data_IF_417549048719
#
_entry.id   IF_417549048719
#
_cell.length_a   1.000
_cell.length_b   1.000
_cell.length_c   1.000
_cell.angle_alpha   90.00
_cell.angle_beta   90.00
_cell.angle_gamma   90.00
#
_symmetry.space_group_name_H-M   'P 1'
#
loop_
_entity.id
_entity.type
_entity.pdbx_description
1 polymer ?
#
# COMPACT_ATOMS: atom_id res chain seq x y z
N UNK A 1 -25.06 6.02 -23.12
CA UNK A 1 -24.95 5.03 -21.81
C UNK A 1 -23.79 5.52 -21.09
N UNK A 2 -22.29 5.53 -21.49
CA UNK A 2 -21.44 6.80 -21.37
C UNK A 2 -21.99 7.52 -20.05
N UNK A 3 -22.40 8.41 -20.59
CA UNK A 3 -22.96 9.61 -19.97
C UNK A 3 -23.51 9.61 -19.06
N UNK A 4 -24.52 8.60 -19.09
CA UNK A 4 -25.65 8.85 -18.04
C UNK A 4 -24.97 7.77 -16.46
N UNK A 5 -23.99 7.11 -16.46
CA UNK A 5 -22.73 6.73 -15.89
C UNK A 5 -21.96 7.69 -15.32
N UNK A 6 -21.67 8.60 -16.23
CA UNK A 6 -20.66 9.42 -15.10
C UNK A 6 -22.10 10.66 -14.35
N UNK A 7 -22.73 11.21 -15.35
CA UNK A 7 -23.96 11.84 -14.01
C UNK A 7 -24.54 11.24 -12.84
N UNK A 8 -24.16 9.84 -12.67
CA UNK A 8 -24.88 9.04 -11.48
C UNK A 8 -23.71 8.59 -10.18
N UNK A 9 -22.54 8.62 -11.20
CA UNK A 9 -20.89 8.66 -10.34
C UNK A 9 -21.13 10.20 -9.59
N UNK A 10 -20.86 11.11 -10.91
CA UNK A 10 -20.95 12.76 -10.11
C UNK A 10 -21.94 13.03 -9.31
N UNK A 11 -22.94 12.77 -9.46
CA UNK A 11 -24.43 12.90 -8.51
C UNK A 11 -24.25 11.75 -7.06
N UNK A 12 -23.72 10.74 -6.90
CA UNK A 12 -22.89 10.32 -5.64
C UNK A 12 -22.15 11.08 -4.78
N UNK A 13 -20.70 11.51 -5.84
CA UNK A 13 -19.78 12.11 -4.91
C UNK A 13 -20.37 13.50 -4.76
N UNK A 14 -21.23 14.25 -5.09
CA UNK A 14 -21.50 15.53 -4.64
C UNK A 14 -22.41 15.26 -3.70
N UNK A 15 -23.39 14.27 -3.27
CA UNK A 15 -24.08 13.54 -2.19
C UNK A 15 -22.99 13.42 -1.06
N UNK A 16 -21.93 12.21 -1.32
CA UNK A 16 -21.42 11.98 -0.31
C UNK A 16 -20.34 13.45 0.25
N UNK A 17 -19.83 13.96 -0.39
CA UNK A 17 -18.94 15.40 -0.41
C UNK A 17 -19.54 16.69 -0.81
N UNK A 18 -20.41 17.25 -0.74
CA UNK A 18 -21.10 18.52 -1.06
C UNK A 18 -19.70 19.48 -1.62
N UNK A 19 -18.78 19.88 -1.15
CA UNK A 19 -17.96 20.68 -0.36
C UNK A 19 -17.12 20.59 -1.87
N UNK A 20 -16.73 19.40 -2.13
CA UNK A 20 -15.70 19.25 -3.25
C UNK A 20 -16.14 19.24 -4.89
N UNK A 21 -15.26 20.24 -5.26
CA UNK A 21 -15.31 20.54 -6.88
C UNK A 21 -15.15 19.29 -7.50
N UNK A 22 -16.10 18.64 -7.83
CA UNK A 22 -16.36 17.60 -8.93
C UNK A 22 -16.89 17.87 -10.17
N UNK A 23 -15.55 17.53 -11.17
CA UNK A 23 -15.74 17.74 -13.33
C UNK A 23 -15.48 15.95 -13.27
N UNK A 24 -16.17 16.04 -14.54
CA UNK A 24 -16.39 14.26 -15.47
C UNK A 24 -15.79 14.78 -16.97
N UNK A 25 -15.26 14.03 -17.51
CA UNK A 25 -14.94 13.83 -18.57
C UNK A 25 -15.59 12.14 -19.62
N UNK A 26 -15.30 12.29 -20.95
CA UNK A 26 -15.58 10.97 -21.48
C UNK A 26 -14.31 11.48 -22.39
N UNK A 27 -13.16 10.80 -22.36
CA UNK A 27 -11.93 10.70 -23.46
C UNK A 27 -12.09 9.61 -24.53
N UNK A 28 -11.75 9.64 -25.45
CA UNK A 28 -11.72 9.20 -26.73
C UNK A 28 -10.44 8.17 -26.90
N UNK A 29 -9.78 7.32 -26.51
CA UNK A 29 -8.54 6.32 -26.42
C UNK A 29 -8.91 4.91 -26.03
N UNK A 30 -7.71 4.39 -25.77
CA UNK A 30 -7.21 3.11 -25.27
C UNK A 30 -7.22 3.32 -23.63
N UNK A 31 -8.33 2.27 -23.03
CA UNK A 31 -8.67 3.33 -21.56
C UNK A 31 -7.00 3.63 -20.49
N UNK A 32 -6.12 2.38 -20.89
CA UNK A 32 -4.99 1.84 -20.12
C UNK A 32 -4.19 3.55 -20.63
N UNK A 33 -3.93 3.71 -21.85
CA UNK A 33 -3.21 4.61 -22.05
C UNK A 33 -3.62 5.70 -21.52
N UNK A 34 -4.72 6.03 -21.67
CA UNK A 34 -5.71 7.21 -21.14
C UNK A 34 -5.40 7.45 -19.91
N UNK A 35 -5.67 6.47 -19.34
CA UNK A 35 -5.52 6.85 -17.65
C UNK A 35 -3.87 6.60 -16.72
N UNK A 36 -3.04 6.34 -18.14
CA UNK A 36 -1.62 6.30 -17.43
C UNK A 36 -1.08 7.75 -17.51
N UNK A 37 -1.71 8.34 -18.87
CA UNK A 37 -1.58 9.80 -18.84
C UNK A 37 -2.14 10.63 -18.41
N UNK A 38 -3.68 10.56 -17.65
CA UNK A 38 -4.06 11.69 -16.90
C UNK A 38 -3.37 11.18 -15.11
N UNK A 39 -2.73 10.17 -15.08
CA UNK A 39 -1.95 9.46 -13.82
C UNK A 39 -0.98 10.74 -13.61
N UNK A 40 -0.34 11.44 -14.93
CA UNK A 40 0.76 12.41 -14.27
C UNK A 40 0.14 13.88 -14.15
N UNK A 41 -0.71 13.80 -13.65
CA UNK A 41 -1.65 15.21 -13.19
C UNK A 41 -2.42 14.90 -12.07
N UNK A 42 -2.21 13.91 -11.60
CA UNK A 42 -3.17 13.34 -10.56
C UNK A 42 -2.56 13.37 -9.19
N UNK A 43 -2.78 13.54 -8.27
CA UNK A 43 -2.25 13.04 -7.21
C UNK A 43 -2.47 11.75 -6.15
N UNK A 44 -3.98 11.29 -7.03
CA UNK A 44 -4.01 9.93 -6.30
C UNK A 44 -5.28 9.58 -7.64
N UNK A 45 -4.84 7.82 -8.42
CA UNK A 45 -5.74 7.63 -9.20
C UNK A 45 -6.56 6.39 -8.08
N UNK A 46 -7.54 6.70 -8.23
CA UNK A 46 -8.73 5.92 -7.76
C UNK A 46 -9.43 4.57 -8.94
N UNK A 47 -9.27 3.35 -8.74
CA UNK A 47 -10.23 2.75 -9.72
C UNK A 47 -10.66 1.53 -8.64
N UNK A 48 -11.77 0.77 -9.62
CA UNK A 48 -12.42 -0.36 -8.93
C UNK A 48 -11.75 -1.29 -9.16
N UNK A 49 -11.67 -2.88 -8.58
CA UNK A 49 -11.06 -3.76 -8.14
C UNK A 49 -10.83 -4.62 -9.49
N UNK A 50 -12.58 -4.46 -10.10
CA UNK A 50 -12.66 -5.61 -11.43
C UNK A 50 -13.74 -4.49 -12.08
N UNK A 51 -13.64 -4.83 -13.83
CA UNK A 51 -14.63 -4.17 -14.44
C UNK A 51 -16.03 -4.68 -14.71
N UNK A 52 -16.56 -4.49 -15.36
CA UNK A 52 -18.32 -4.56 -15.79
C UNK A 52 -18.19 -5.68 -16.47
N UNK A 53 -17.27 -6.51 -17.12
CA UNK A 53 -17.50 -7.66 -17.74
C UNK A 53 -16.70 -8.87 -17.23
N UNK A 54 -16.64 -9.17 -15.77
CA UNK A 54 -16.11 -9.93 -14.86
C UNK A 54 -16.04 -11.62 -15.76
N UNK A 55 -14.57 -11.76 -15.93
CA UNK A 55 -14.14 -13.11 -15.71
C UNK A 55 -13.84 -13.73 -14.60
N UNK A 56 -14.64 -15.06 -14.21
CA UNK A 56 -14.91 -15.45 -13.13
C UNK A 56 -13.38 -16.43 -12.61
N UNK A 57 -12.85 -15.24 -11.52
CA UNK A 57 -11.63 -16.12 -11.51
C UNK A 57 -10.54 -14.69 -11.06
N UNK A 58 -10.68 -14.02 -11.60
CA UNK A 58 -9.88 -12.70 -11.72
C UNK A 58 -10.32 -12.07 -10.05
N UNK A 59 -9.43 -11.50 -9.18
CA UNK A 59 -8.72 -11.44 -7.67
C UNK A 59 -8.80 -9.55 -8.50
N UNK A 60 -8.15 -9.19 -8.85
CA UNK A 60 -7.75 -7.77 -9.37
C UNK A 60 -7.96 -8.00 -11.13
N UNK A 61 -8.97 -6.79 -11.33
CA UNK A 61 -8.55 -6.30 -12.98
C UNK A 61 -7.64 -5.89 -13.78
N UNK A 62 -7.51 -5.86 -15.07
CA UNK A 62 -6.23 -4.96 -15.83
C UNK A 62 -6.08 -3.97 -15.29
N UNK A 63 -7.14 -2.75 -15.99
CA UNK A 63 -6.57 -1.72 -15.22
C UNK A 63 -5.97 -1.26 -14.12
N UNK A 64 -6.41 -1.94 -12.72
CA UNK A 64 -5.66 -1.67 -11.88
C UNK A 64 -4.49 -2.43 -11.65
N UNK A 65 -3.89 -3.31 -12.32
CA UNK A 65 -3.01 -4.24 -12.33
C UNK A 65 -1.62 -3.13 -13.36
N UNK A 66 -2.34 -2.51 -14.44
CA UNK A 66 -1.59 -1.74 -15.26
C UNK A 66 -1.49 -0.51 -14.72
N UNK A 67 -2.36 0.42 -14.10
CA UNK A 67 -1.45 1.74 -13.17
C UNK A 67 -0.99 1.54 -12.23
N UNK A 68 -0.79 0.28 -11.31
CA UNK A 68 0.10 -0.23 -10.28
C UNK A 68 1.06 -0.11 -10.78
N UNK A 69 1.99 -0.78 -12.24
CA UNK A 69 3.10 -0.87 -12.78
C UNK A 69 3.19 0.27 -13.47
N UNK A 70 2.23 1.23 -13.98
CA UNK A 70 3.17 1.91 -14.96
C UNK A 70 2.45 3.78 -14.21
N UNK A 71 1.51 3.59 -13.61
CA UNK A 71 0.77 4.79 -13.12
C UNK A 71 2.21 5.39 -12.13
N UNK A 72 1.90 7.12 -12.80
CA UNK A 72 2.79 8.30 -12.16
C UNK A 72 2.60 8.78 -10.85
N UNK A 73 1.60 8.24 -10.21
CA UNK A 73 0.90 8.69 -8.88
C UNK A 73 0.61 7.35 -8.36
N UNK A 74 0.24 7.63 -6.83
CA UNK A 74 -0.85 6.53 -5.81
C UNK A 74 -1.94 5.85 -6.53
N UNK A 75 -1.78 4.16 -6.47
CA UNK A 75 -3.09 4.10 -6.78
C UNK A 75 -3.45 3.60 -6.21
N UNK A 76 -4.89 3.61 -5.99
CA UNK A 76 -5.91 2.98 -4.71
C UNK A 76 -6.59 2.92 -5.13
N UNK A 77 -7.21 0.73 -5.05
CA UNK A 77 -8.04 0.24 -5.47
C UNK A 77 -8.79 -0.23 -4.81
N UNK A 78 -10.28 -0.20 -4.76
CA UNK A 78 -11.05 -0.04 -4.26
C UNK A 78 -12.17 -1.36 -4.79
N UNK A 79 -12.11 -2.63 -3.58
CA UNK A 79 -13.13 -3.82 -3.28
C UNK A 79 -14.36 -3.85 -3.61
N UNK A 80 -14.79 -3.32 -2.18
CA UNK A 80 -16.27 -3.51 -1.31
C UNK A 80 -16.10 -2.20 -0.74
N UNK A 81 -16.94 -1.29 -0.38
CA UNK A 81 -17.16 -0.79 0.76
C UNK A 81 -17.11 -1.29 2.08
N UNK A 82 -16.07 -1.53 2.57
CA UNK A 82 -15.43 -2.33 4.35
C UNK A 82 -16.00 -1.39 5.19
N UNK A 83 -17.24 -2.32 6.56
CA UNK A 83 -17.28 -1.27 7.26
C UNK A 83 -15.83 -1.23 7.86
N UNK A 84 -15.75 0.55 8.13
CA UNK A 84 -14.49 1.30 8.85
C UNK A 84 -13.57 0.70 8.82
N UNK A 85 -12.71 1.52 8.85
CA UNK A 85 -11.31 1.25 8.69
C UNK A 85 -10.49 1.50 10.69
N UNK A 86 -10.43 0.36 10.94
CA UNK A 86 -10.17 0.84 12.31
C UNK A 86 -8.33 1.04 12.62
N UNK A 87 -7.41 0.43 11.68
CA UNK A 87 -6.26 1.11 11.28
C UNK A 87 -5.63 1.19 9.88
N UNK A 88 -5.05 1.65 9.52
CA UNK A 88 -4.29 1.48 8.33
C UNK A 88 -2.82 0.68 8.48
N UNK A 89 -2.84 -0.30 7.85
CA UNK A 89 -1.85 -1.70 7.42
C UNK A 89 -1.04 -1.48 6.57
N UNK A 90 0.61 -1.04 6.95
CA UNK A 90 1.84 -0.75 5.43
C UNK A 90 2.33 -2.08 5.64
N UNK A 91 2.84 -2.20 4.63
CA UNK A 91 3.96 -3.07 4.41
C UNK A 91 5.21 -2.69 4.22
N UNK A 92 6.20 -2.78 5.21
CA UNK A 92 7.30 -2.05 5.21
C UNK A 92 8.69 -3.37 4.38
N UNK A 93 9.39 -2.84 3.53
CA UNK A 93 10.20 -3.60 3.04
C UNK A 93 11.94 -3.26 3.03
N UNK A 94 11.48 -1.74 3.90
CA UNK A 94 13.28 -1.14 3.85
C UNK A 94 14.14 -0.39 2.64
N UNK A 95 13.07 -0.76 1.24
CA UNK A 95 13.12 -0.19 0.09
C UNK A 95 13.20 1.25 0.10
N UNK A 96 14.13 2.24 -1.22
CA UNK A 96 13.29 3.31 -1.48
C UNK A 96 12.20 3.49 -2.43
N UNK A 97 11.62 2.24 -3.01
CA UNK A 97 10.94 2.09 -3.61
C UNK A 97 9.29 2.28 -2.62
N UNK A 98 9.51 1.69 -1.73
CA UNK A 98 8.08 1.14 -0.60
C UNK A 98 8.28 2.43 0.11
N UNK A 99 9.34 3.64 0.30
CA UNK A 99 9.43 5.08 0.91
C UNK A 99 8.09 5.31 0.86
N UNK A 100 7.80 6.03 -0.11
CA UNK A 100 6.54 6.73 -0.76
C UNK A 100 5.17 5.87 -0.33
N UNK A 101 5.22 4.44 -0.01
CA UNK A 101 3.84 3.56 0.59
C UNK A 101 4.02 4.09 2.03
N UNK A 102 5.17 4.02 2.67
CA UNK A 102 4.58 4.53 3.59
C UNK A 102 4.62 6.02 4.18
N UNK A 103 4.95 6.68 3.36
CA UNK A 103 4.52 8.25 3.47
C UNK A 103 3.00 8.26 3.45
N UNK A 104 2.50 7.71 2.21
CA UNK A 104 1.06 7.75 2.12
C UNK A 104 0.15 7.11 3.02
N UNK A 105 0.69 6.20 3.81
CA UNK A 105 -0.03 5.92 5.14
C UNK A 105 -0.09 6.42 6.36
N UNK A 106 1.07 7.06 6.14
CA UNK A 106 1.22 8.00 7.21
C UNK A 106 0.40 9.52 7.21
N UNK A 107 0.04 10.18 5.60
CA UNK A 107 -0.66 11.27 5.55
C UNK A 107 -2.18 10.75 5.20
N UNK A 108 -2.41 9.44 4.90
CA UNK A 108 -4.04 8.76 5.44
C UNK A 108 -4.69 8.53 6.14
N UNK A 109 -3.56 8.11 7.63
CA UNK A 109 -3.65 7.87 8.68
C UNK A 109 -3.90 9.24 9.40
N UNK A 110 -3.57 10.46 9.55
CA UNK A 110 -3.75 11.32 9.98
C UNK A 110 -5.03 12.03 9.71
N UNK A 111 -5.26 11.93 8.05
CA UNK A 111 -6.59 12.47 7.56
C UNK A 111 -7.64 11.29 8.18
N UNK A 112 -7.18 10.37 8.12
CA UNK A 112 -8.82 9.13 8.85
C UNK A 112 -8.49 9.15 10.29
N UNK A 113 -7.65 9.94 11.44
CA UNK A 113 -7.50 9.66 12.12
C UNK A 113 -7.47 8.32 13.00
N UNK A 114 -6.79 8.03 12.30
CA UNK A 114 -7.08 6.15 12.68
C UNK A 114 -5.04 6.01 12.91
N UNK A 115 -4.60 4.60 13.70
CA UNK A 115 -3.61 4.37 13.84
C UNK A 115 -2.52 3.59 12.73
N UNK A 116 -1.77 3.37 12.76
CA UNK A 116 -0.89 2.28 12.03
C UNK A 116 -0.53 0.90 12.25
N UNK A 117 -0.66 0.19 11.69
CA UNK A 117 0.55 -1.37 11.70
C UNK A 117 1.38 -1.57 10.74
N UNK A 118 2.54 -1.02 10.98
CA UNK A 118 4.04 -1.04 9.97
C UNK A 118 4.17 -3.10 10.20
N UNK A 119 3.58 -3.36 9.34
CA UNK A 119 4.42 -4.97 9.44
C UNK A 119 5.32 -5.06 8.30
N UNK A 120 6.47 -6.09 8.77
CA UNK A 120 7.86 -6.16 8.26
C UNK A 120 7.66 -7.63 7.82
N UNK A 121 7.78 -8.29 6.82
CA UNK A 121 7.97 -9.38 6.79
C UNK A 121 9.33 -10.10 6.07
N UNK A 122 10.22 -11.33 6.92
CA UNK A 122 11.38 -11.18 6.25
C UNK A 122 11.81 -13.11 6.43
N UNK A 123 12.73 -13.26 5.63
CA UNK A 123 12.69 -14.48 5.45
C UNK A 123 14.73 -14.90 5.58
N UNK A 124 15.04 -16.28 6.19
CA UNK A 124 16.52 -16.52 6.39
C UNK A 124 16.91 -16.77 4.89
N UNK A 125 16.02 -17.65 4.13
CA UNK A 125 16.59 -18.23 2.85
C UNK A 125 17.61 -17.36 1.39
N UNK A 126 17.14 -15.98 1.62
CA UNK A 126 18.61 -15.04 1.44
C UNK A 126 18.90 -14.34 2.05
N UNK A 127 19.41 -14.46 2.89
CA UNK A 127 19.71 -13.40 3.83
C UNK A 127 21.52 -14.26 4.29
N UNK A 128 22.27 -13.10 4.21
CA UNK A 128 23.81 -13.09 3.83
C UNK A 128 24.12 -13.76 4.78
N UNK A 129 25.24 -14.79 5.19
CA UNK A 129 25.99 -15.41 5.89
C UNK A 129 27.38 -14.94 6.10
N UNK A 130 27.41 -14.35 6.72
CA UNK A 130 29.25 -13.31 7.26
C UNK A 130 29.92 -14.79 7.09
N UNK A 131 31.56 -14.59 6.93
CA UNK A 131 32.24 -15.51 6.73
C UNK A 131 32.58 -15.96 8.46
N UNK A 132 32.91 -17.06 9.16
CA UNK A 132 32.80 -17.55 10.11
C UNK A 132 34.53 -16.98 11.06
N UNK A 133 34.18 -16.41 11.97
CA UNK A 133 35.32 -16.27 12.88
C UNK A 133 36.32 -17.38 13.04
N UNK A 134 36.20 -18.22 12.72
CA UNK A 134 36.84 -19.77 12.77
C UNK A 134 36.60 -20.06 11.83
N UNK A 135 37.67 -20.85 10.60
CA UNK A 135 37.66 -21.53 9.06
C UNK A 135 37.05 -22.96 9.45
N UNK A 136 37.14 -23.45 10.68
CA UNK A 136 36.79 -24.31 11.21
C UNK A 136 35.22 -24.50 11.74
N UNK A 137 34.46 -23.20 11.72
CA UNK A 137 32.73 -23.20 11.98
C UNK A 137 32.19 -23.01 10.73
N UNK A 138 30.91 -23.58 10.49
CA UNK A 138 30.41 -23.59 9.64
C UNK A 138 29.69 -22.19 9.12
N UNK A 139 29.34 -21.31 8.50
CA UNK A 139 28.56 -20.63 7.95
C UNK A 139 27.24 -20.69 8.23
N UNK A 140 27.24 -19.75 9.29
CA UNK A 140 26.27 -19.51 9.95
C UNK A 140 25.90 -17.64 10.54
N UNK A 141 24.60 -17.93 10.79
CA UNK A 141 24.13 -16.41 11.12
C UNK A 141 24.11 -16.73 12.78
N UNK A 142 24.35 -15.83 13.55
CA UNK A 142 24.33 -15.74 15.37
C UNK A 142 23.11 -15.58 15.44
N UNK A 143 22.50 -16.84 16.68
CA UNK A 143 20.92 -16.57 16.52
C UNK A 143 20.27 -15.15 17.06
N UNK A 144 19.43 -15.20 16.31
CA UNK A 144 18.92 -13.94 16.90
C UNK A 144 19.28 -12.85 15.76
N UNK A 145 20.22 -12.38 15.24
CA UNK A 145 21.18 -11.36 14.22
C UNK A 145 20.42 -11.02 13.51
N UNK A 146 19.96 -12.02 12.52
CA UNK A 146 18.87 -11.54 11.41
C UNK A 146 17.45 -10.92 11.38
N UNK A 147 17.18 -11.27 13.11
CA UNK A 147 15.80 -10.53 13.26
C UNK A 147 15.85 -9.68 13.90
N UNK A 148 17.30 -8.91 14.49
CA UNK A 148 17.40 -7.77 14.97
C UNK A 148 18.26 -6.70 13.79
N UNK A 149 17.91 -7.12 13.04
CA UNK A 149 18.90 -6.56 11.46
C UNK A 149 17.76 -5.97 11.19
N UNK A 150 17.02 -7.09 10.93
CA UNK A 150 15.28 -6.55 10.25
C UNK A 150 14.87 -5.85 10.89
N UNK A 151 14.23 -5.71 12.56
CA UNK A 151 13.86 -4.72 13.00
C UNK A 151 14.68 -3.44 13.24
N UNK A 152 15.84 -3.52 13.42
CA UNK A 152 16.30 -2.09 12.94
C UNK A 152 15.84 -1.58 11.47
N UNK A 153 16.03 -2.11 10.76
CA UNK A 153 15.47 -1.56 9.15
C UNK A 153 14.64 -1.15 8.87
N UNK A 154 13.64 -2.08 9.38
CA UNK A 154 11.76 -1.46 9.89
C UNK A 154 11.77 0.21 10.70
N UNK A 155 12.66 0.40 11.88
CA UNK A 155 12.84 1.38 12.51
C UNK A 155 13.13 2.45 11.57
N UNK A 156 14.07 2.55 11.01
CA UNK A 156 14.76 3.28 10.02
C UNK A 156 14.19 3.48 8.66
N UNK A 157 12.86 3.07 8.51
CA UNK A 157 12.19 3.44 7.49
C UNK A 157 10.93 3.92 8.42
N UNK A 158 10.98 3.93 9.54
CA UNK A 158 9.71 4.72 9.98
C UNK A 158 10.25 5.82 10.51
N UNK A 159 11.35 6.81 10.87
CA UNK A 159 12.47 7.49 11.59
C UNK A 159 11.63 8.87 10.92
N UNK A 160 11.54 9.83 11.40
CA UNK A 160 11.27 11.04 11.38
C UNK A 160 9.76 11.30 10.60
N UNK A 161 8.79 10.40 10.54
CA UNK A 161 7.29 10.18 10.09
C UNK A 161 6.69 10.11 11.56
N UNK A 162 7.11 9.96 12.22
CA UNK A 162 6.31 9.81 13.81
C UNK A 162 6.53 11.54 14.30
N UNK A 163 7.44 12.05 13.69
CA UNK A 163 7.73 13.52 14.24
C UNK A 163 7.56 14.34 13.36
N UNK A 164 6.70 14.33 11.64
CA UNK A 164 6.03 14.89 11.14
C UNK A 164 4.56 14.66 11.46
N UNK A 165 4.06 13.46 11.99
CA UNK A 165 2.58 13.13 12.07
C UNK A 165 2.28 12.85 13.77
N UNK A 166 2.91 13.70 14.72
CA UNK A 166 3.02 13.06 16.31
C UNK A 166 1.05 12.51 16.37
N UNK A 167 0.37 12.99 15.96
CA UNK A 167 -0.96 12.50 16.15
C UNK A 167 -1.32 11.10 15.32
N UNK A 168 -0.23 10.34 14.85
CA UNK A 168 -0.73 8.83 14.29
C UNK A 168 0.24 7.95 15.15
N UNK A 169 -0.32 7.03 16.27
CA UNK A 169 0.12 6.01 16.84
C UNK A 169 0.56 4.99 15.69
N UNK A 170 1.34 4.19 15.97
CA UNK A 170 2.26 3.71 14.96
C UNK A 170 2.19 1.99 16.02
N UNK A 171 2.18 0.75 16.00
CA UNK A 171 2.62 -0.16 16.12
C UNK A 171 3.09 -0.98 15.07
N UNK A 172 4.21 -1.87 15.38
CA UNK A 172 5.25 -2.51 14.80
C UNK A 172 5.38 -3.58 15.11
N UNK A 173 5.30 -4.47 14.17
CA UNK A 173 5.19 -5.62 14.00
C UNK A 173 6.26 -6.61 12.61
N UNK A 174 7.69 -7.44 13.08
CA UNK A 174 8.24 -7.80 12.84
C UNK A 174 7.99 -9.31 12.78
N UNK A 175 8.10 -10.01 11.25
CA UNK A 175 7.97 -11.09 11.75
C UNK A 175 8.79 -12.12 10.27
N UNK A 176 8.88 -13.20 10.95
CA UNK A 176 9.47 -14.26 9.82
C UNK A 176 8.87 -14.93 8.48
N UNK A 177 8.45 -14.89 7.22
CA UNK A 177 7.82 -15.14 6.35
C UNK A 177 7.17 -16.95 6.34
N UNK A 178 5.84 -16.61 6.83
CA UNK A 178 5.51 -18.03 7.19
C UNK A 178 4.29 -18.00 8.55
N UNK A 179 4.76 -17.07 9.27
CA UNK A 179 4.61 -16.45 10.82
C UNK A 179 3.05 -15.39 9.92
N UNK A 180 3.10 -14.75 9.21
CA UNK A 180 1.98 -14.20 8.92
C UNK A 180 0.43 -15.02 8.55
N UNK A 181 -0.61 -15.03 9.58
CA UNK A 181 -1.86 -15.56 9.61
C UNK A 181 -2.89 -14.06 10.24
N UNK A 182 -3.72 -14.81 9.28
CA UNK A 182 -4.95 -13.68 9.69
C UNK A 182 -4.97 -12.97 11.15
N UNK A 183 -4.85 -13.39 12.30
CA UNK A 183 -4.64 -13.02 13.67
C UNK A 183 -3.84 -12.24 13.94
N UNK A 184 -2.39 -12.23 12.88
CA UNK A 184 -1.27 -11.38 13.32
C UNK A 184 -1.44 -10.11 13.66
N UNK A 185 -2.51 -9.26 12.44
CA UNK A 185 -2.63 -7.80 12.66
C UNK A 185 -3.69 -7.91 14.03
N UNK A 186 -4.14 -8.38 14.80
CA UNK A 186 -5.39 -8.17 15.10
C UNK A 186 -4.84 -7.92 17.17
N UNK A 187 -4.25 -8.03 17.33
CA UNK A 187 -3.48 -8.07 18.75
C UNK A 187 -2.46 -6.42 18.87
#
# INVERSE_FOLDING_TARGET
MVERLLAEAEKRARTVAPDVEVSRAVVTGEPLTVLEAQSRAAELVVVGSRGLGSFVGLIVGSTAVHLAAHGQCPVLVVRELGQGTEAIVVGVDGSSAGAGAVDFAFAEAALSRVGIVALHAWTPWNAPMPPPQDEAMPYANEPGALAAQEERLLHEALVGRQEAYPGVSVRVTCMPRGRLTRNSCRR
#
